data_IF_758154875547
#
_entry.id   IF_758154875547
#
_cell.length_a   1.000
_cell.length_b   1.000
_cell.length_c   1.000
_cell.angle_alpha   90.00
_cell.angle_beta   90.00
_cell.angle_gamma   90.00
#
_symmetry.space_group_name_H-M   'P 1'
#
loop_
_entity.id
_entity.type
_entity.pdbx_description
1 polymer ?
#
# COMPACT_ATOMS: atom_id res chain seq x y z
N UNK A 1 -12.66 21.26 1.54
CA UNK A 1 -11.43 20.07 1.79
C UNK A 1 -11.17 19.61 0.93
N UNK A 2 -9.27 20.05 0.23
CA UNK A 2 -9.14 19.27 -1.21
C UNK A 2 -8.68 17.45 -0.54
N UNK A 3 -9.22 16.53 -1.21
CA UNK A 3 -8.79 15.18 -1.15
C UNK A 3 -7.84 14.73 -2.10
N UNK A 4 -6.81 13.86 -1.66
CA UNK A 4 -5.85 13.75 -3.35
C UNK A 4 -6.97 13.02 -4.38
N UNK A 5 -6.22 13.56 -5.56
CA UNK A 5 -6.89 13.48 -6.95
C UNK A 5 -6.68 11.82 -6.89
N UNK A 6 -7.28 10.99 -7.43
CA UNK A 6 -6.63 9.39 -7.76
C UNK A 6 -6.47 9.61 -9.31
N UNK A 7 -5.04 9.18 -9.84
CA UNK A 7 -5.03 8.95 -11.17
C UNK A 7 -6.36 8.18 -11.68
N UNK A 8 -6.64 8.79 -13.22
CA UNK A 8 -7.57 8.05 -13.50
C UNK A 8 -7.93 6.78 -14.82
N UNK A 9 -6.24 6.51 -14.81
CA UNK A 9 -6.04 5.43 -15.22
C UNK A 9 -6.30 4.44 -14.59
N UNK A 10 -5.47 4.43 -13.05
CA UNK A 10 -5.61 3.99 -11.70
C UNK A 10 -6.94 3.60 -11.88
N UNK A 11 -7.67 4.46 -11.26
CA UNK A 11 -9.49 4.18 -11.46
C UNK A 11 -10.05 3.46 -12.17
N UNK A 12 -9.40 4.00 -13.70
CA UNK A 12 -10.21 2.64 -14.69
C UNK A 12 -9.89 1.23 -14.93
N UNK A 13 -8.34 0.87 -14.28
CA UNK A 13 -8.13 0.04 -14.31
C UNK A 13 -8.41 -0.76 -13.47
N UNK A 14 -8.94 -0.56 -12.08
CA UNK A 14 -9.17 -1.07 -11.04
C UNK A 14 -10.85 -1.25 -11.15
N UNK A 15 -11.37 -0.80 -11.73
CA UNK A 15 -12.96 -0.61 -12.11
C UNK A 15 -13.23 -1.40 -13.51
N UNK A 16 -12.18 -1.70 -13.82
CA UNK A 16 -12.41 -2.73 -15.49
C UNK A 16 -12.36 -4.59 -14.38
N UNK A 17 -11.33 -4.41 -13.43
CA UNK A 17 -11.24 -5.74 -13.01
C UNK A 17 -9.47 -6.24 -13.18
N UNK A 18 -8.58 -6.07 -12.22
CA UNK A 18 -7.09 -6.80 -12.74
C UNK A 18 -6.99 -7.73 -11.57
N UNK A 19 -5.84 -8.72 -11.37
CA UNK A 19 -4.95 -9.70 -10.71
C UNK A 19 -3.72 -8.49 -9.87
N UNK A 20 -4.00 -7.82 -8.56
CA UNK A 20 -3.15 -7.57 -7.92
C UNK A 20 -2.24 -8.12 -7.32
N UNK A 21 -1.34 -8.24 -7.29
CA UNK A 21 -0.52 -9.21 -6.26
C UNK A 21 0.13 -8.47 -5.24
N UNK A 22 -0.19 -9.57 -3.46
CA UNK A 22 0.51 -8.84 -2.78
C UNK A 22 1.43 -9.08 -2.44
N UNK A 23 2.55 -8.29 -2.83
CA UNK A 23 3.59 -8.12 -3.01
C UNK A 23 5.04 -9.05 -1.85
N UNK A 24 5.61 -10.12 -1.85
CA UNK A 24 6.31 -10.59 -0.74
C UNK A 24 7.87 -9.66 -0.49
N UNK A 25 7.77 -9.89 0.68
CA UNK A 25 9.63 -9.03 1.21
C UNK A 25 10.59 -10.21 0.91
N UNK A 26 11.64 -10.06 0.28
CA UNK A 26 12.96 -10.60 -0.19
C UNK A 26 13.87 -10.18 0.59
N UNK A 27 14.52 -11.42 1.39
CA UNK A 27 15.66 -10.45 2.83
C UNK A 27 16.76 -11.48 2.75
N UNK A 28 17.90 -10.69 2.59
CA UNK A 28 18.79 -11.32 3.05
C UNK A 28 18.74 -12.50 4.11
N UNK A 29 20.58 -12.91 3.86
CA UNK A 29 20.40 -13.95 5.49
C UNK A 29 20.15 -12.98 6.50
N UNK A 30 20.98 -12.02 6.94
CA UNK A 30 21.11 -10.97 7.76
C UNK A 30 20.00 -9.88 8.06
N UNK A 31 18.66 -10.43 7.23
CA UNK A 31 17.16 -9.70 7.62
C UNK A 31 17.26 -8.36 6.94
N UNK A 32 18.44 -8.30 5.79
CA UNK A 32 18.00 -6.68 5.18
C UNK A 32 17.55 -7.20 4.18
N UNK A 33 16.97 -5.82 3.41
CA UNK A 33 16.57 -5.96 2.25
C UNK A 33 17.08 -6.50 1.01
N UNK A 34 16.75 -7.35 0.21
CA UNK A 34 17.52 -8.26 -0.70
C UNK A 34 17.12 -7.48 -2.28
N UNK A 35 17.53 -6.18 -2.55
CA UNK A 35 17.40 -5.25 -3.64
C UNK A 35 17.00 -6.40 -4.71
N UNK A 36 18.18 -7.33 -5.40
CA UNK A 36 17.92 -8.21 -6.58
C UNK A 36 17.31 -8.87 -6.40
N UNK A 37 16.93 -9.80 -5.05
CA UNK A 37 15.58 -10.78 -5.52
C UNK A 37 13.90 -9.94 -5.24
N UNK A 38 14.07 -8.63 -4.72
CA UNK A 38 12.98 -7.80 -4.89
C UNK A 38 12.48 -7.65 -6.42
N UNK A 39 13.89 -7.02 -6.93
CA UNK A 39 13.44 -6.79 -8.43
C UNK A 39 12.85 -7.77 -9.03
N UNK A 40 13.72 -9.07 -8.74
CA UNK A 40 13.36 -9.92 -9.68
C UNK A 40 12.31 -10.97 -9.64
N UNK A 41 11.49 -10.94 -8.51
CA UNK A 41 10.48 -11.07 -7.87
C UNK A 41 9.10 -10.10 -8.43
N UNK A 42 9.10 -8.49 -8.75
CA UNK A 42 8.40 -7.77 -9.33
C UNK A 42 8.37 -7.80 -10.68
N UNK A 43 9.36 -7.82 -11.20
CA UNK A 43 9.99 -8.61 -12.76
C UNK A 43 8.87 -9.92 -13.03
N UNK A 44 8.75 -10.95 -12.29
CA UNK A 44 8.28 -11.61 -12.08
C UNK A 44 6.71 -11.86 -12.40
N UNK A 45 6.12 -11.03 -11.09
CA UNK A 45 4.68 -11.00 -11.38
C UNK A 45 4.06 -10.37 -12.54
N UNK A 46 4.91 -9.10 -13.13
CA UNK A 46 4.60 -8.52 -14.38
C UNK A 46 4.72 -9.36 -15.35
N UNK A 47 5.57 -9.79 -15.06
CA UNK A 47 6.12 -10.23 -16.69
C UNK A 47 4.78 -12.00 -16.82
N UNK A 48 4.39 -11.98 -15.47
CA UNK A 48 2.92 -13.51 -15.12
C UNK A 48 1.67 -12.59 -15.39
N UNK A 49 1.82 -11.25 -15.81
CA UNK A 49 0.58 -10.60 -15.90
C UNK A 49 0.03 -10.12 -14.83
N UNK A 50 0.44 -9.67 -14.02
CA UNK A 50 -0.06 -8.95 -13.07
C UNK A 50 -0.70 -7.49 -13.36
N UNK A 51 -1.70 -7.11 -13.10
CA UNK A 51 -2.19 -5.57 -13.91
C UNK A 51 -1.69 -4.51 -12.39
N UNK A 52 -1.60 -5.25 -11.47
CA UNK A 52 -1.14 -4.34 -9.77
C UNK A 52 -0.16 -4.86 -9.01
N UNK A 53 0.18 -4.41 -8.30
CA UNK A 53 0.97 -4.50 -7.09
C UNK A 53 1.07 -4.09 -5.87
N UNK A 54 0.97 -4.49 -5.21
CA UNK A 54 0.58 -4.07 -3.72
C UNK A 54 1.78 -4.19 -2.66
N UNK A 55 2.59 -3.47 -2.19
CA UNK A 55 3.31 -3.35 -1.11
C UNK A 55 3.56 -3.21 0.07
N UNK A 56 4.35 -3.16 0.52
CA UNK A 56 3.78 -2.73 1.96
C UNK A 56 2.87 -3.57 2.75
N UNK A 57 2.67 -4.64 2.26
CA UNK A 57 1.60 -5.06 3.08
C UNK A 57 1.46 -6.21 3.71
N UNK A 58 0.69 -7.40 4.41
CA UNK A 58 0.90 -7.86 4.98
C UNK A 58 1.74 -9.17 4.66
N UNK A 59 1.28 -9.75 3.22
CA UNK A 59 2.29 -10.62 2.75
C UNK A 59 4.33 -9.96 2.51
N UNK A 60 4.08 -8.87 2.52
CA UNK A 60 5.36 -8.17 2.70
C UNK A 60 5.87 -8.09 4.33
N UNK A 61 5.08 -8.04 5.15
CA UNK A 61 5.33 -8.88 6.50
C UNK A 61 5.15 -6.80 6.80
N UNK A 62 4.49 -6.64 8.41
CA UNK A 62 4.36 -5.19 8.53
C UNK A 62 5.38 -4.73 9.34
N UNK A 63 6.36 -5.61 9.96
CA UNK A 63 7.86 -5.50 10.70
C UNK A 63 8.39 -3.88 9.47
N UNK A 64 8.29 -4.16 8.17
CA UNK A 64 8.55 -3.22 7.38
C UNK A 64 8.29 -1.47 7.33
N UNK A 65 7.47 -1.23 8.48
CA UNK A 65 6.54 -0.22 8.82
C UNK A 65 7.41 0.52 10.15
N UNK A 66 8.26 -0.80 10.59
CA UNK A 66 8.78 0.11 12.14
C UNK A 66 9.81 1.30 11.87
N UNK A 67 9.99 2.35 12.35
CA UNK A 67 11.21 3.55 11.35
C UNK A 67 11.86 3.22 11.70
N UNK A 68 12.76 2.41 12.85
CA UNK A 68 13.90 1.88 13.35
C UNK A 68 14.45 0.51 12.49
N UNK A 69 13.89 0.29 11.36
CA UNK A 69 14.27 -0.33 10.27
C UNK A 69 14.95 -0.05 8.49
N UNK A 70 13.86 1.47 9.26
CA UNK A 70 14.18 2.59 7.80
C UNK A 70 13.78 1.69 6.19
N UNK A 71 13.25 0.53 6.38
CA UNK A 71 13.14 -0.28 5.35
C UNK A 71 11.68 -0.06 4.34
N UNK A 72 10.76 0.97 5.06
CA UNK A 72 9.26 0.97 4.06
C UNK A 72 9.82 2.17 3.07
N UNK A 73 10.25 3.11 3.20
CA UNK A 73 11.00 4.15 2.05
C UNK A 73 11.66 3.26 0.46
N UNK A 74 13.07 2.08 0.99
CA UNK A 74 13.79 1.84 -0.02
C UNK A 74 13.23 1.06 -0.63
N UNK A 75 12.22 0.42 0.24
CA UNK A 75 11.52 -0.65 -0.53
C UNK A 75 10.04 -0.77 -1.60
N UNK A 76 9.71 0.36 -1.23
CA UNK A 76 8.47 1.58 -1.97
C UNK A 76 9.39 1.88 -2.92
N UNK A 77 10.25 2.27 -2.79
CA UNK A 77 11.23 3.01 -3.87
C UNK A 77 11.56 2.49 -5.21
N UNK A 78 12.33 1.18 -4.74
CA UNK A 78 13.03 -0.17 -5.91
C UNK A 78 11.48 -0.97 -6.57
N UNK A 79 10.88 -0.74 -5.24
CA UNK A 79 9.42 -1.59 -6.34
C UNK A 79 8.99 -0.46 -7.33
N UNK A 80 8.71 0.74 -7.18
CA UNK A 80 8.19 1.55 -8.38
C UNK A 80 9.30 1.86 -9.18
N UNK A 81 10.55 1.79 -8.84
CA UNK A 81 11.66 2.02 -10.20
C UNK A 81 11.57 0.65 -10.82
N UNK A 82 11.37 -0.63 -10.75
CA UNK A 82 11.28 -1.66 -11.28
C UNK A 82 9.89 -2.14 -11.82
N UNK A 83 8.45 -1.20 -11.36
CA UNK A 83 7.17 -1.37 -12.11
C UNK A 83 7.87 0.06 -13.26
N UNK A 84 8.24 0.54 -13.18
CA UNK A 84 8.55 1.98 -13.84
C UNK A 84 9.51 1.12 -15.71
N UNK A 85 10.66 0.56 -15.05
CA UNK A 85 11.59 -0.14 -15.94
C UNK A 85 10.14 -1.29 -16.97
N UNK A 86 9.03 -2.01 -16.18
CA UNK A 86 8.39 -2.96 -16.63
C UNK A 86 7.31 -2.64 -17.28
N UNK A 87 7.06 -1.05 -17.18
CA UNK A 87 5.91 -0.18 -17.93
C UNK A 87 6.49 0.04 -19.33
N UNK A 88 7.74 0.50 -19.20
CA UNK A 88 8.56 0.87 -20.75
C UNK A 88 8.99 -0.07 -21.43
N UNK A 89 9.30 -1.33 -20.83
CA UNK A 89 9.71 -2.43 -21.63
C UNK A 89 8.10 -3.10 -22.57
N UNK A 90 6.88 -2.70 -21.55
CA UNK A 90 5.87 -3.65 -22.22
C UNK A 90 4.72 -2.70 -22.70
N UNK A 91 5.11 -1.44 -22.82
CA UNK A 91 3.71 -0.27 -22.54
C UNK A 91 2.44 -0.21 -21.82
N UNK A 92 2.69 -1.24 -21.04
CA UNK A 92 1.69 -1.21 -19.88
C UNK A 92 1.55 -0.36 -18.78
N UNK A 93 0.32 -0.29 -18.18
CA UNK A 93 0.15 0.60 -16.89
C UNK A 93 -0.52 -0.69 -15.87
N UNK A 94 0.42 -0.25 -14.85
CA UNK A 94 0.48 -1.15 -13.68
C UNK A 94 0.13 -0.60 -12.50
N UNK A 95 -0.97 -0.78 -11.87
CA UNK A 95 -1.55 0.10 -10.66
C UNK A 95 -0.91 -0.50 -9.30
N UNK A 96 0.07 0.79 -9.16
CA UNK A 96 0.96 0.65 -7.67
C UNK A 96 0.43 1.25 -6.41
N UNK A 97 -0.29 -0.18 -5.03
CA UNK A 97 -0.62 0.19 -3.81
C UNK A 97 -0.01 0.40 -3.04
N UNK A 98 0.53 1.39 -2.04
CA UNK A 98 1.16 1.03 -1.10
C UNK A 98 0.71 0.83 0.36
N UNK A 99 0.80 0.00 0.76
CA UNK A 99 0.24 -0.42 2.23
C UNK A 99 0.63 0.28 3.24
N UNK A 100 0.25 1.17 4.32
CA UNK A 100 0.26 2.06 5.07
C UNK A 100 -0.39 1.96 6.77
N UNK A 101 0.56 1.82 7.41
CA UNK A 101 -0.03 1.13 8.99
C UNK A 101 0.44 2.09 9.98
N UNK A 102 0.27 1.70 11.52
CA UNK A 102 0.68 2.64 12.61
C UNK A 102 -0.18 3.42 12.60
N UNK A 103 0.22 4.41 14.19
CA UNK A 103 -0.76 5.26 14.30
C UNK A 103 -0.91 6.45 13.13
N UNK A 104 -1.43 7.63 13.20
CA UNK A 104 -2.19 8.58 12.38
C UNK A 104 -0.96 8.95 11.98
N UNK A 105 0.06 9.99 12.47
CA UNK A 105 1.30 10.66 12.08
C UNK A 105 2.36 9.94 11.47
N UNK A 106 2.52 8.54 11.32
CA UNK A 106 3.13 7.46 11.00
C UNK A 106 2.26 6.95 9.85
N UNK A 107 1.33 6.88 9.80
CA UNK A 107 0.00 6.38 8.20
C UNK A 107 0.28 7.56 7.09
N UNK A 108 0.65 8.99 7.68
CA UNK A 108 0.20 9.76 7.48
C UNK A 108 2.05 10.60 6.57
N UNK A 109 2.67 9.90 7.15
CA UNK A 109 4.24 10.25 6.85
C UNK A 109 3.99 8.85 5.82
N UNK A 110 4.01 7.45 5.85
CA UNK A 110 3.73 6.71 4.93
C UNK A 110 3.19 6.97 3.11
N UNK A 111 2.01 7.49 3.83
CA UNK A 111 0.84 8.26 2.61
C UNK A 111 1.89 9.09 1.69
N UNK A 112 2.66 10.11 2.45
CA UNK A 112 3.08 11.37 1.67
C UNK A 112 4.43 10.54 0.75
N UNK A 113 5.41 9.69 1.55
CA UNK A 113 6.34 8.87 0.87
C UNK A 113 5.80 7.70 -0.28
N UNK A 114 4.66 7.65 -0.37
CA UNK A 114 4.23 6.46 -1.31
C UNK A 114 3.40 7.63 -2.22
N UNK A 115 2.93 8.53 -2.36
CA UNK A 115 2.34 9.62 -3.21
C UNK A 115 3.78 10.30 -4.14
N UNK A 116 4.64 10.19 -2.94
CA UNK A 116 5.99 11.24 -4.15
C UNK A 116 6.89 10.26 -4.39
N UNK A 117 6.85 8.92 -4.37
CA UNK A 117 7.04 8.32 -5.49
C UNK A 117 6.43 7.25 -6.50
N UNK A 118 5.20 8.07 -6.70
CA UNK A 118 4.29 7.69 -7.87
C UNK A 118 3.16 6.64 -7.39
N UNK A 119 2.49 6.43 -6.05
CA UNK A 119 1.66 5.11 -5.89
C UNK A 119 0.77 5.91 -6.06
N UNK A 120 -0.24 4.84 -6.79
CA UNK A 120 -1.58 5.55 -6.84
C UNK A 120 -2.87 5.00 -5.89
N UNK A 121 -2.66 4.40 -5.04
CA UNK A 121 -3.67 4.38 -4.16
C UNK A 121 -3.07 3.84 -2.87
N UNK A 122 -3.49 4.14 -1.27
CA UNK A 122 -2.73 3.58 -0.20
C UNK A 122 -3.69 2.11 0.04
N UNK A 123 -3.27 1.43 0.66
CA UNK A 123 -4.32 0.26 1.65
C UNK A 123 -3.81 0.45 3.08
N UNK A 124 -5.20 0.80 3.82
CA UNK A 124 -4.76 1.02 5.13
C UNK A 124 -4.76 -0.47 6.01
N UNK A 125 -3.73 -0.23 7.24
CA UNK A 125 -4.60 -1.11 8.32
C UNK A 125 -4.29 -0.15 9.40
N UNK A 126 -5.40 -0.74 10.10
CA UNK A 126 -6.18 -0.08 11.14
C UNK A 126 -5.95 -0.96 12.90
N UNK A 127 -4.92 -1.49 13.15
CA UNK A 127 -4.71 -2.65 14.07
C UNK A 127 -4.18 -1.64 15.10
N UNK A 128 -3.62 -0.68 14.84
CA UNK A 128 -2.75 0.15 15.81
C UNK A 128 -4.08 1.38 16.41
N UNK A 129 -5.25 1.37 15.99
CA UNK A 129 -6.40 1.66 16.17
C UNK A 129 -7.21 0.69 16.98
N UNK A 130 -6.65 -0.47 17.02
CA UNK A 130 -7.42 -1.29 18.26
C UNK A 130 -8.25 -0.99 19.23
N UNK A 131 -9.53 -1.13 19.44
CA UNK A 131 -10.31 -0.53 20.78
C UNK A 131 -10.50 1.02 20.50
N UNK A 132 -10.22 1.83 19.53
CA UNK A 132 -10.59 3.02 19.06
C UNK A 132 -11.88 2.83 18.84
N UNK A 133 -12.47 4.14 18.82
CA UNK A 133 -13.98 4.65 18.62
C UNK A 133 -14.12 4.80 16.68
N UNK A 134 -15.47 4.53 16.32
CA UNK A 134 -15.39 4.38 15.26
C UNK A 134 -14.75 6.01 14.65
N UNK A 135 -15.55 6.74 14.92
CA UNK A 135 -14.85 8.52 15.02
C UNK A 135 -13.43 8.75 14.66
N UNK A 136 -12.42 8.29 15.53
CA UNK A 136 -11.55 8.26 15.64
C UNK A 136 -10.67 7.08 14.42
N UNK A 137 -11.18 6.10 13.64
CA UNK A 137 -11.16 5.24 12.93
C UNK A 137 -11.15 6.41 11.64
N UNK A 138 -12.65 7.25 11.69
CA UNK A 138 -12.42 7.30 10.37
C UNK A 138 -12.30 9.15 10.17
N UNK A 139 -11.20 9.73 11.69
CA UNK A 139 -10.86 10.56 11.19
C UNK A 139 -9.12 10.15 10.82
N UNK A 140 -8.60 8.93 11.21
CA UNK A 140 -7.28 8.20 11.03
C UNK A 140 -7.60 8.50 9.39
N UNK A 141 -8.39 7.70 8.72
CA UNK A 141 -8.59 7.37 7.23
C UNK A 141 -9.01 8.14 6.26
N UNK A 142 -9.45 9.52 7.16
CA UNK A 142 -9.37 10.89 6.56
C UNK A 142 -8.27 11.38 6.38
N UNK A 143 -7.40 11.42 7.33
CA UNK A 143 -5.83 12.10 7.35
C UNK A 143 -5.18 11.71 6.32
N UNK A 144 -5.02 10.42 6.33
CA UNK A 144 -4.47 9.41 5.35
C UNK A 144 -5.30 9.79 3.34
N UNK A 145 -6.49 9.60 3.47
CA UNK A 145 -6.71 10.10 1.86
C UNK A 145 -6.61 11.09 1.64
N UNK A 146 -6.21 12.22 2.92
CA UNK A 146 -5.65 13.81 2.23
C UNK A 146 -4.52 13.87 1.44
N UNK A 147 -3.85 12.52 1.92
CA UNK A 147 -2.05 12.39 1.20
C UNK A 147 -2.43 11.57 -0.20
N UNK A 148 -2.80 10.61 0.14
CA UNK A 148 -2.95 9.53 -0.75
C UNK A 148 -4.37 9.06 -1.42
N UNK A 149 -5.06 8.87 -2.59
CA UNK A 149 -6.41 7.77 -2.60
C UNK A 149 -6.67 6.28 -1.30
N UNK A 150 -7.69 5.98 -0.98
CA UNK A 150 -7.57 4.48 -0.06
C UNK A 150 -8.07 4.16 -0.76
N UNK A 151 -7.82 2.85 -1.49
CA UNK A 151 -8.44 1.70 -1.88
C UNK A 151 -8.69 0.91 -1.29
N UNK A 152 -8.12 0.22 0.10
CA UNK A 152 -8.92 -0.60 0.85
C UNK A 152 -8.37 -0.86 1.86
N UNK A 153 -8.67 -1.83 2.82
CA UNK A 153 -8.46 -1.81 4.81
C UNK A 153 -7.77 -3.63 4.82
N UNK A 154 -6.90 -3.30 5.72
CA UNK A 154 -6.77 -4.80 6.54
C UNK A 154 -7.86 -4.88 7.24
N UNK A 155 -8.86 -5.71 7.30
CA UNK A 155 -9.97 -6.06 7.95
C UNK A 155 -9.77 -7.40 8.90
N UNK A 156 -8.85 -8.32 8.68
CA UNK A 156 -8.85 -9.79 8.83
C UNK A 156 -8.04 -10.09 10.52
N UNK A 157 -9.10 -10.24 11.27
CA UNK A 157 -9.23 -10.11 12.47
C UNK A 157 -8.29 -11.43 13.44
N UNK A 158 -8.29 -12.32 12.32
CA UNK A 158 -7.50 -13.05 13.11
C UNK A 158 -5.87 -12.69 12.88
N UNK A 159 -5.55 -11.76 12.42
CA UNK A 159 -3.97 -11.91 12.25
C UNK A 159 -3.56 -10.43 12.61
N UNK A 160 -4.41 -9.53 13.54
CA UNK A 160 -4.17 -7.96 13.75
C UNK A 160 -5.35 -7.13 13.09
N UNK A 161 -5.94 -7.33 12.23
CA UNK A 161 -7.45 -6.49 11.79
C UNK A 161 -7.85 -6.32 12.68
N UNK A 162 -8.97 -5.01 12.26
CA UNK A 162 -10.07 -4.13 13.31
C UNK A 162 -11.27 -4.76 12.67
N UNK A 163 -12.87 -4.61 12.91
CA UNK A 163 -13.60 -5.22 12.64
C UNK A 163 -14.20 -3.95 12.37
N UNK A 164 -14.65 -3.60 11.10
CA UNK A 164 -15.31 -2.12 10.88
C UNK A 164 -16.93 -2.53 10.59
N UNK A 165 -17.31 -1.93 11.66
CA UNK A 165 -18.85 -2.08 11.84
C UNK A 165 -19.90 -1.59 10.66
N UNK A 166 -21.18 -1.85 10.29
CA UNK A 166 -21.69 -0.95 9.39
C UNK A 166 -22.03 0.68 9.65
N UNK A 167 -21.65 1.01 10.93
CA UNK A 167 -21.85 2.52 11.03
C UNK A 167 -20.34 3.65 10.65
N UNK A 168 -19.39 2.71 10.67
CA UNK A 168 -18.14 3.25 9.82
C UNK A 168 -18.10 2.94 8.61
N UNK A 169 -18.54 2.35 7.74
CA UNK A 169 -19.04 2.19 6.15
C UNK A 169 -19.98 2.83 5.80
N UNK A 170 -21.06 3.06 6.16
CA UNK A 170 -21.86 4.39 6.39
C UNK A 170 -21.37 5.72 6.16
N UNK A 171 -20.14 5.91 6.87
CA UNK A 171 -19.86 7.07 7.19
C UNK A 171 -18.26 7.55 6.45
N UNK A 172 -18.38 6.60 5.82
CA UNK A 172 -16.76 6.35 5.29
C UNK A 172 -16.90 7.09 3.81
N UNK A 173 -16.31 8.15 3.81
CA UNK A 173 -16.38 9.05 2.60
C UNK A 173 -17.65 9.77 2.74
#
# INVERSE_FOLDING_TARGET
>A
MMWAEPDRRAVEALRRGLFIVAHPLALTRDRRLDERRQAALTRYYVSSGAGGVAVGVHTTQFRVHDPRLGMYEPLLRLTAEVLDECEHRTGRFIVRIAGIAGPTEQAVREAKVARDLGYHAGMVELGSLRGASEERMLEHVKAVAREIPVFGFYMQVAIGGVRLPYGFWRRLF
#
